data_IF_565418432251
#
_entry.id   IF_565418432251
#
_cell.length_a   1.000
_cell.length_b   1.000
_cell.length_c   1.000
_cell.angle_alpha   90.00
_cell.angle_beta   90.00
_cell.angle_gamma   90.00
#
_symmetry.space_group_name_H-M   'P 1'
#
loop_
_entity.id
_entity.type
_entity.pdbx_description
1 polymer ?
#
# COMPACT_ATOMS: atom_id res chain seq x y z
N UNK A 1 14.61 -28.21 7.91
CA UNK A 1 15.79 -27.93 7.78
C UNK A 1 15.38 -26.45 7.74
N UNK A 2 15.28 -25.66 7.90
CA UNK A 2 15.69 -23.95 7.81
C UNK A 2 16.74 -24.11 6.90
N UNK A 3 16.42 -24.14 5.78
CA UNK A 3 17.96 -23.62 5.14
C UNK A 3 18.69 -22.01 5.26
N UNK A 4 19.45 -21.94 5.90
CA UNK A 4 20.53 -21.16 6.11
C UNK A 4 21.30 -20.08 5.21
N UNK A 5 20.27 -19.77 4.33
CA UNK A 5 20.59 -18.75 3.24
C UNK A 5 21.20 -17.59 3.87
N UNK A 6 22.69 -17.14 3.76
CA UNK A 6 23.24 -16.34 4.53
C UNK A 6 22.36 -14.86 3.55
N UNK A 7 21.94 -13.94 4.77
CA UNK A 7 21.15 -13.17 4.01
C UNK A 7 21.88 -11.86 4.16
N UNK A 8 22.74 -11.72 3.04
CA UNK A 8 23.26 -10.64 3.15
C UNK A 8 22.77 -9.35 3.03
N UNK A 9 23.05 -8.40 3.92
CA UNK A 9 22.42 -6.79 4.38
C UNK A 9 23.76 -6.19 3.30
N UNK A 10 22.72 -5.63 2.23
CA UNK A 10 23.10 -4.66 1.14
C UNK A 10 22.70 -3.22 1.88
N UNK A 11 24.15 -2.95 2.92
CA UNK A 11 23.65 -1.04 2.57
C UNK A 11 23.81 0.11 1.42
N UNK A 12 22.84 -0.29 0.86
CA UNK A 12 22.38 0.51 -0.51
C UNK A 12 21.95 1.89 -0.26
N UNK A 13 22.34 2.88 0.24
CA UNK A 13 21.13 4.21 0.49
C UNK A 13 20.04 4.53 0.16
N UNK A 14 20.35 4.58 -1.45
CA UNK A 14 19.67 4.52 -2.47
C UNK A 14 18.25 3.66 -2.45
N UNK A 15 18.80 2.29 -2.60
CA UNK A 15 17.32 1.47 -2.59
C UNK A 15 16.95 1.44 -1.17
N UNK A 16 17.51 1.92 -0.09
CA UNK A 16 16.65 1.76 0.95
C UNK A 16 15.65 3.24 0.88
N UNK A 17 16.25 4.28 0.31
CA UNK A 17 15.30 5.57 0.10
C UNK A 17 13.87 5.07 -0.47
N UNK A 18 14.20 4.18 -1.63
CA UNK A 18 12.86 3.84 -2.78
C UNK A 18 11.76 2.90 -1.50
N UNK A 19 12.47 2.17 -0.90
CA UNK A 19 11.41 1.17 0.08
C UNK A 19 10.86 2.15 0.68
N UNK A 20 11.64 3.32 1.36
CA UNK A 20 11.35 4.35 2.55
C UNK A 20 10.43 5.14 1.74
N UNK A 21 10.61 5.51 0.48
CA UNK A 21 9.53 6.31 0.13
C UNK A 21 8.45 5.39 0.01
N UNK A 22 7.93 4.03 -0.36
CA UNK A 22 6.79 3.37 -0.91
C UNK A 22 6.19 3.50 0.62
N UNK A 23 6.67 3.10 1.37
CA UNK A 23 5.80 2.94 2.76
C UNK A 23 5.75 3.80 3.85
N UNK A 24 5.78 5.66 2.87
CA UNK A 24 5.54 6.46 3.96
C UNK A 24 3.97 7.03 3.99
N UNK A 25 3.06 6.28 2.75
CA UNK A 25 1.99 6.49 3.17
C UNK A 25 1.26 5.52 4.59
N UNK A 26 1.37 4.13 4.09
CA UNK A 26 1.19 3.74 4.98
C UNK A 26 1.53 3.47 6.28
N UNK A 27 2.81 4.31 6.75
CA UNK A 27 3.09 4.75 7.95
C UNK A 27 2.58 6.01 8.44
N UNK A 28 2.01 6.71 7.73
CA UNK A 28 1.38 7.69 8.14
C UNK A 28 -0.14 7.99 8.62
N UNK A 29 -0.45 6.86 7.81
CA UNK A 29 -2.00 6.07 8.26
C UNK A 29 -2.02 5.91 9.30
N UNK A 30 -1.21 4.57 9.70
CA UNK A 30 -1.06 3.50 10.78
C UNK A 30 -0.65 4.23 12.03
N UNK A 31 0.83 5.06 11.54
CA UNK A 31 0.91 6.06 12.85
C UNK A 31 0.84 6.45 14.07
N UNK A 32 -0.36 7.11 14.04
CA UNK A 32 -1.58 7.23 15.02
C UNK A 32 -2.40 6.32 15.81
N UNK A 33 -2.43 5.22 14.53
CA UNK A 33 -3.21 4.35 15.21
C UNK A 33 -2.44 3.17 16.47
N UNK A 34 -2.96 2.72 17.18
CA UNK A 34 -1.86 2.03 18.45
C UNK A 34 -1.73 0.57 18.06
N UNK A 35 -0.98 0.49 16.71
CA UNK A 35 -1.49 -1.05 16.15
C UNK A 35 -2.34 -1.48 15.65
N UNK A 36 -2.48 -2.30 15.01
CA UNK A 36 -3.44 -3.51 14.62
C UNK A 36 -3.85 -4.34 15.70
N UNK A 37 -4.79 -4.68 15.70
CA UNK A 37 -5.50 -5.69 16.50
C UNK A 37 -5.65 -7.10 16.19
N UNK A 38 -5.61 -7.20 14.96
CA UNK A 38 -5.25 -8.99 14.56
C UNK A 38 -4.94 -8.66 13.03
N UNK A 39 -4.02 -10.01 12.69
CA UNK A 39 -3.45 -9.97 11.23
C UNK A 39 -4.94 -9.41 10.39
N UNK A 40 -5.87 -9.97 10.48
CA UNK A 40 -7.07 -9.46 9.20
C UNK A 40 -7.51 -7.94 9.42
N UNK A 41 -7.32 -7.36 10.38
CA UNK A 41 -7.70 -6.05 10.30
C UNK A 41 -6.38 -5.30 10.06
N UNK A 42 -5.17 -5.73 9.93
CA UNK A 42 -3.74 -5.32 9.28
C UNK A 42 -4.12 -5.27 7.96
N UNK A 43 -4.31 -6.48 7.46
CA UNK A 43 -4.17 -6.80 6.21
C UNK A 43 -5.81 -6.05 4.68
N UNK A 44 -6.86 -5.99 6.11
CA UNK A 44 -7.60 -5.20 5.44
C UNK A 44 -7.53 -3.42 5.34
N UNK A 45 -6.91 -3.18 6.36
CA UNK A 45 -6.33 -1.61 6.46
C UNK A 45 -5.59 -1.63 5.04
N UNK A 46 -4.23 -2.25 4.73
CA UNK A 46 -3.41 -1.97 4.25
C UNK A 46 -3.60 -2.62 2.65
N UNK A 47 -4.67 -3.14 2.06
CA UNK A 47 -5.70 -3.27 1.39
C UNK A 47 -6.43 -1.98 0.54
N UNK A 48 -6.69 -1.30 1.60
CA UNK A 48 -7.51 -0.29 1.20
C UNK A 48 -6.59 1.40 1.12
N UNK A 49 -5.27 0.85 1.89
CA UNK A 49 -4.45 2.29 1.41
C UNK A 49 -4.22 1.99 -0.14
N UNK A 50 -3.36 0.51 -0.21
CA UNK A 50 -3.00 0.24 -1.79
C UNK A 50 -4.04 0.65 -2.73
N UNK A 51 -5.28 0.30 -2.28
CA UNK A 51 -6.77 1.00 -3.68
C UNK A 51 -6.35 2.15 -3.44
N UNK A 52 -6.51 3.07 -2.89
CA UNK A 52 -6.77 4.18 -2.98
C UNK A 52 -5.50 4.80 -3.74
N UNK A 53 -4.18 3.99 -3.43
CA UNK A 53 -3.02 4.64 -4.26
C UNK A 53 -3.14 4.12 -5.40
N UNK A 54 -3.62 3.00 -5.84
CA UNK A 54 -4.39 2.71 -7.17
C UNK A 54 -4.78 3.32 -8.31
N UNK A 55 -6.27 3.85 -7.43
CA UNK A 55 -7.13 4.87 -7.63
C UNK A 55 -6.15 5.75 -8.30
N UNK A 56 -6.12 6.85 -7.43
CA UNK A 56 -4.95 7.79 -7.34
C UNK A 56 -3.56 7.94 -8.58
N UNK A 57 -3.38 6.69 -8.56
CA UNK A 57 -2.20 6.64 -9.46
C UNK A 57 -2.76 6.27 -11.10
N UNK A 58 -4.38 6.30 -11.29
CA UNK A 58 -4.49 5.25 -12.43
C UNK A 58 -4.09 4.03 -13.10
N UNK A 59 -3.98 3.48 -11.72
CA UNK A 59 -3.34 1.92 -12.48
C UNK A 59 -4.79 1.21 -11.86
N UNK A 60 -6.21 1.79 -11.72
CA UNK A 60 -7.47 0.66 -12.12
C UNK A 60 -7.54 0.62 -13.33
N UNK A 61 -7.94 -0.79 -14.05
CA UNK A 61 -7.83 -0.82 -15.75
C UNK A 61 -9.46 -1.10 -15.39
N UNK A 62 -10.24 0.13 -15.14
CA UNK A 62 -11.50 0.24 -15.27
C UNK A 62 -12.08 0.96 -16.49
N UNK A 63 -12.74 0.67 -17.30
CA UNK A 63 -13.42 1.95 -18.49
C UNK A 63 -13.68 2.89 -17.82
N UNK A 64 -13.21 4.10 -18.67
CA UNK A 64 -13.82 5.37 -18.12
C UNK A 64 -13.16 6.09 -16.95
N UNK A 65 -12.27 5.73 -16.54
CA UNK A 65 -12.02 6.11 -14.93
C UNK A 65 -11.06 7.74 -15.50
N UNK A 66 -11.19 8.05 -17.18
CA UNK A 66 -10.96 9.52 -16.90
C UNK A 66 -11.67 10.78 -16.98
N UNK A 67 -12.88 10.49 -16.77
CA UNK A 67 -14.31 10.90 -16.66
C UNK A 67 -14.56 11.00 -15.61
N UNK A 68 -14.21 10.48 -14.33
CA UNK A 68 -15.13 10.20 -12.92
C UNK A 68 -13.87 10.62 -11.83
N UNK A 69 -14.32 11.42 -10.60
CA UNK A 69 -12.85 11.65 -10.14
C UNK A 69 -12.48 10.47 -9.20
N UNK A 70 -11.52 10.73 -8.53
CA UNK A 70 -10.61 9.39 -7.48
C UNK A 70 -12.10 8.85 -6.39
N UNK A 71 -13.14 10.03 -6.44
CA UNK A 71 -14.21 9.62 -4.91
C UNK A 71 -15.08 8.94 -5.77
N UNK A 72 -15.53 9.05 -6.62
CA UNK A 72 -16.91 8.01 -7.89
C UNK A 72 -16.22 6.83 -8.20
N UNK A 73 -14.58 6.64 -8.42
CA UNK A 73 -14.07 5.55 -8.63
C UNK A 73 -13.84 4.81 -7.59
N UNK A 74 -14.30 5.05 -6.31
CA UNK A 74 -13.63 4.48 -5.13
C UNK A 74 -15.29 3.91 -4.96
N UNK A 75 -16.16 4.72 -5.16
CA UNK A 75 -17.74 4.60 -4.96
C UNK A 75 -18.07 3.23 -5.95
N UNK A 76 -17.91 3.51 -6.97
CA UNK A 76 -18.18 2.24 -8.21
C UNK A 76 -17.74 0.57 -7.90
N UNK A 77 -16.52 1.02 -6.59
CA UNK A 77 -16.13 -0.25 -6.59
C UNK A 77 -17.02 -0.85 -5.04
N UNK A 78 -17.29 -0.47 -4.83
CA UNK A 78 -18.73 -1.12 -3.90
C UNK A 78 -20.36 -1.50 -4.44
N UNK A 79 -20.94 -0.79 -5.54
CA UNK A 79 -22.04 -1.27 -6.42
C UNK A 79 -21.48 -2.63 -6.99
#
# INVERSE_FOLDING_TARGET
ASRDIPMVVRQVKYLNNIVEQDHRAVKRITKPMLGFKSFQSAKNILTGIELVHMIRKGQMMMEGTDKISFAEQFYALAE
#
